data_IF_307589307342
#
_entry.id   IF_307589307342
#
_cell.length_a   1.000
_cell.length_b   1.000
_cell.length_c   1.000
_cell.angle_alpha   90.00
_cell.angle_beta   90.00
_cell.angle_gamma   90.00
#
_symmetry.space_group_name_H-M   'P 1'
#
loop_
_entity.id
_entity.type
_entity.pdbx_description
1 polymer ?
#
# COMPACT_ATOMS: atom_id res chain seq x y z
N UNK A 1 -19.01 -10.87 70.99
CA UNK A 1 -18.50 -9.67 69.75
C UNK A 1 -18.73 -10.68 68.76
N UNK A 2 -19.48 -9.71 67.90
CA UNK A 2 -19.56 -9.74 66.73
C UNK A 2 -19.98 -8.36 65.73
N UNK A 3 -18.95 -7.46 65.35
CA UNK A 3 -18.70 -6.36 65.10
C UNK A 3 -17.40 -5.89 63.94
N UNK A 4 -16.75 -6.90 63.35
CA UNK A 4 -15.37 -7.31 62.29
C UNK A 4 -15.79 -7.47 61.09
N UNK A 5 -16.99 -7.80 60.94
CA UNK A 5 -17.12 -8.49 59.02
C UNK A 5 -17.99 -7.13 58.01
N UNK A 6 -18.73 -6.14 58.75
CA UNK A 6 -19.29 -5.31 57.73
C UNK A 6 -18.64 -4.53 57.13
N UNK A 7 -17.37 -3.99 57.58
CA UNK A 7 -16.16 -3.05 56.92
C UNK A 7 -15.49 -3.73 55.59
N UNK A 8 -14.71 -5.19 55.99
CA UNK A 8 -14.87 -5.60 55.05
C UNK A 8 -15.15 -5.81 53.61
N UNK A 9 -16.44 -5.98 53.98
CA UNK A 9 -17.42 -6.53 52.59
C UNK A 9 -17.82 -4.77 52.01
N UNK A 10 -18.03 -3.79 52.29
CA UNK A 10 -18.10 -2.56 52.03
C UNK A 10 -16.63 -2.08 51.35
N UNK A 11 -15.82 -2.47 51.81
CA UNK A 11 -14.21 -2.35 50.87
C UNK A 11 -14.03 -2.96 49.66
N UNK A 12 -14.31 -4.36 49.08
CA UNK A 12 -14.54 -4.76 48.70
C UNK A 12 -15.38 -4.63 47.41
N UNK A 13 -16.57 -4.29 47.65
CA UNK A 13 -17.81 -3.86 46.75
C UNK A 13 -17.38 -2.38 46.64
N UNK A 14 -16.87 -1.25 47.29
CA UNK A 14 -16.25 0.02 46.96
C UNK A 14 -15.12 -0.13 45.86
N UNK A 15 -13.53 -1.30 45.91
CA UNK A 15 -13.34 -1.80 44.49
C UNK A 15 -13.61 -2.12 43.62
N UNK A 16 -14.99 -2.86 43.67
CA UNK A 16 -15.46 -3.15 42.36
C UNK A 16 -15.99 -2.04 41.62
N UNK A 17 -16.24 -1.10 41.84
CA UNK A 17 -17.42 0.24 41.40
C UNK A 17 -16.66 0.90 40.84
N UNK A 18 -15.09 1.03 41.29
CA UNK A 18 -13.99 1.91 40.84
C UNK A 18 -13.29 1.50 39.73
N UNK A 19 -13.22 -0.18 39.45
CA UNK A 19 -13.00 -0.75 38.51
C UNK A 19 -13.42 -0.70 37.03
N UNK A 20 -14.85 -0.57 37.02
CA UNK A 20 -15.77 -0.68 36.65
C UNK A 20 -16.29 0.92 35.57
N UNK A 21 -15.81 1.32 36.55
CA UNK A 21 -15.85 2.99 35.66
C UNK A 21 -14.77 3.50 35.15
N UNK A 22 -13.33 2.74 34.90
CA UNK A 22 -12.26 3.34 34.32
C UNK A 22 -12.76 2.89 32.63
N UNK A 23 -13.61 1.44 32.74
CA UNK A 23 -13.95 0.70 31.47
C UNK A 23 -14.80 1.89 30.79
N UNK A 24 -15.17 2.77 31.16
CA UNK A 24 -15.78 3.53 29.90
C UNK A 24 -15.44 4.53 29.43
N UNK A 25 -14.06 4.66 29.29
CA UNK A 25 -13.30 5.78 28.58
C UNK A 25 -12.79 5.16 27.33
N UNK A 26 -13.48 4.19 27.03
CA UNK A 26 -12.67 3.73 25.33
C UNK A 26 -13.91 3.79 24.35
N UNK A 27 -14.94 4.64 24.43
CA UNK A 27 -15.70 5.31 23.34
C UNK A 27 -15.22 6.52 23.31
N UNK A 28 -13.72 7.14 22.91
CA UNK A 28 -13.29 8.25 22.61
C UNK A 28 -13.87 8.19 21.11
N UNK A 29 -15.03 8.87 20.58
CA UNK A 29 -15.57 8.74 19.48
C UNK A 29 -14.00 9.47 18.80
N UNK A 30 -13.34 8.86 17.62
CA UNK A 30 -12.54 8.83 16.71
C UNK A 30 -13.54 10.12 16.27
N UNK A 31 -12.64 11.05 15.84
CA UNK A 31 -13.06 12.30 14.79
C UNK A 31 -13.62 11.38 13.41
N UNK A 32 -14.62 11.76 12.91
CA UNK A 32 -15.34 11.16 12.30
C UNK A 32 -14.78 11.28 10.64
N UNK A 33 -13.16 10.94 11.06
CA UNK A 33 -12.57 10.99 9.59
C UNK A 33 -13.60 10.04 8.44
N UNK A 34 -13.84 10.25 7.45
CA UNK A 34 -14.36 9.34 6.18
C UNK A 34 -13.73 8.26 6.50
N UNK A 35 -13.98 6.77 6.49
CA UNK A 35 -12.75 5.70 6.42
C UNK A 35 -12.21 6.09 5.03
N UNK A 36 -10.89 6.27 5.38
CA UNK A 36 -9.76 6.04 4.36
C UNK A 36 -9.89 4.68 3.57
N UNK A 37 -9.98 4.67 2.08
CA UNK A 37 -9.90 3.48 1.65
C UNK A 37 -8.77 2.49 1.57
N UNK A 38 -9.06 1.27 1.85
CA UNK A 38 -7.89 0.18 2.16
C UNK A 38 -7.44 0.06 0.21
N UNK A 39 -6.19 -0.19 0.55
CA UNK A 39 -5.23 -0.34 -0.35
C UNK A 39 -6.12 -2.21 -0.88
N UNK A 40 -6.44 -2.62 0.02
CA UNK A 40 -7.39 -4.49 -0.45
C UNK A 40 -8.31 -3.72 -1.07
N UNK A 41 -9.29 -2.91 -0.61
CA UNK A 41 -10.68 -2.64 -1.18
C UNK A 41 -10.15 -2.51 -2.94
N UNK A 42 -9.42 -2.14 -3.61
CA UNK A 42 -8.91 -1.77 -5.06
C UNK A 42 -8.71 -3.39 -5.61
N UNK A 43 -8.70 -4.35 -4.67
CA UNK A 43 -8.46 -5.61 -5.23
C UNK A 43 -9.94 -6.29 -5.52
N UNK A 44 -10.62 -5.75 -4.26
CA UNK A 44 -12.31 -6.22 -4.45
C UNK A 44 -13.12 -5.79 -5.68
N UNK A 45 -12.81 -4.54 -5.76
CA UNK A 45 -13.52 -3.51 -7.01
C UNK A 45 -12.24 -2.96 -7.82
N UNK A 46 -11.74 -2.93 -8.99
CA UNK A 46 -11.30 -3.20 -9.97
C UNK A 46 -11.63 -1.01 -10.36
N UNK A 47 -13.13 -1.28 -10.44
CA UNK A 47 -13.62 0.58 -10.69
C UNK A 47 -13.60 1.46 -9.77
N UNK A 48 -13.09 0.80 -8.64
CA UNK A 48 -13.06 1.88 -7.39
C UNK A 48 -11.66 2.91 -7.63
N UNK A 49 -10.66 2.14 -8.06
CA UNK A 49 -9.70 3.04 -8.52
C UNK A 49 -9.60 4.52 -9.52
N UNK A 50 -10.40 4.23 -10.21
CA UNK A 50 -10.85 5.36 -11.24
C UNK A 50 -11.53 6.05 -10.84
N UNK A 51 -12.46 6.01 -9.66
CA UNK A 51 -13.33 6.88 -9.29
C UNK A 51 -12.69 7.15 -8.11
N UNK A 52 -11.81 6.95 -7.23
CA UNK A 52 -10.78 6.92 -6.10
C UNK A 52 -9.83 8.20 -7.13
N UNK A 53 -9.40 8.11 -8.03
CA UNK A 53 -8.50 8.72 -8.45
C UNK A 53 -8.95 9.93 -9.00
N UNK A 54 -9.91 10.43 -9.46
CA UNK A 54 -11.00 11.13 -10.08
C UNK A 54 -11.26 12.18 -9.28
N UNK A 55 -10.93 11.75 -7.62
CA UNK A 55 -12.05 13.01 -6.52
C UNK A 55 -10.90 13.95 -6.84
N UNK A 56 -10.81 15.41 -6.14
CA UNK A 56 -10.05 16.89 -6.01
C UNK A 56 -8.85 16.70 -5.65
N UNK A 57 -9.54 15.67 -3.98
CA UNK A 57 -8.16 15.73 -3.00
C UNK A 57 -8.66 14.12 -2.12
N UNK A 58 -8.09 13.09 -3.41
CA UNK A 58 -8.15 11.45 -3.14
C UNK A 58 -7.02 11.05 -1.65
N UNK A 59 -8.06 10.23 -0.48
CA UNK A 59 -7.30 9.59 0.79
C UNK A 59 -7.32 8.40 0.38
N UNK A 60 -6.16 7.57 0.51
CA UNK A 60 -4.94 7.96 0.11
C UNK A 60 -4.64 8.80 -1.25
N UNK A 61 -3.56 9.86 -1.58
CA UNK A 61 -2.84 10.28 -2.20
C UNK A 61 -2.58 9.68 -3.57
N UNK A 62 -2.47 9.62 -4.82
CA UNK A 62 -2.10 8.66 -5.69
C UNK A 62 -0.87 8.13 -5.84
N UNK A 63 0.46 8.55 -5.65
CA UNK A 63 1.84 8.55 -4.86
C UNK A 63 1.29 7.73 -3.67
N UNK A 64 0.78 7.75 -2.97
CA UNK A 64 0.82 6.94 -1.28
C UNK A 64 0.26 5.59 -1.72
N UNK A 65 -0.87 5.42 -2.70
CA UNK A 65 -1.42 4.11 -3.01
C UNK A 65 0.03 3.60 -3.79
N UNK A 66 0.92 3.92 -4.97
CA UNK A 66 2.34 3.53 -5.46
C UNK A 66 2.95 2.86 -4.62
N UNK A 67 2.88 3.67 -3.36
CA UNK A 67 3.64 2.97 -2.36
C UNK A 67 3.42 1.77 -1.28
N UNK A 68 2.00 1.84 -1.31
CA UNK A 68 1.28 1.01 -0.79
C UNK A 68 0.78 -0.12 -1.66
N UNK A 69 0.54 -0.61 -2.93
CA UNK A 69 0.70 -0.93 -3.61
C UNK A 69 2.03 -2.58 -3.55
N UNK A 70 3.42 -1.12 -3.98
CA UNK A 70 4.19 -2.16 -4.30
C UNK A 70 4.59 -2.47 -2.64
N UNK A 71 4.62 -2.30 -1.75
CA UNK A 71 5.33 -2.71 -0.50
C UNK A 71 4.44 -3.86 -0.12
N UNK A 72 3.01 -3.93 -0.34
CA UNK A 72 2.48 -4.91 -0.19
C UNK A 72 2.72 -6.24 -1.14
N UNK A 73 3.23 -5.68 -2.49
CA UNK A 73 3.52 -7.11 -3.35
C UNK A 73 4.57 -7.46 -2.59
N UNK A 74 5.81 -6.43 -2.45
CA UNK A 74 7.24 -7.17 -2.35
C UNK A 74 7.26 -7.41 -0.56
N UNK A 75 6.43 -7.76 0.05
CA UNK A 75 6.69 -8.01 0.97
C UNK A 75 6.94 -9.21 1.37
N UNK A 76 8.38 -10.11 1.66
CA UNK A 76 8.88 -11.05 2.07
C UNK A 76 7.60 -11.71 2.78
N UNK A 77 7.22 -13.22 2.47
CA UNK A 77 6.89 -14.05 3.43
C UNK A 77 7.48 -14.84 4.24
N UNK A 78 7.11 -14.91 5.20
CA UNK A 78 7.65 -16.19 6.12
C UNK A 78 7.13 -17.32 6.45
N UNK A 79 8.16 -18.86 6.20
CA UNK A 79 7.24 -20.22 6.18
C UNK A 79 6.89 -20.31 7.54
N UNK A 80 6.23 -21.74 7.41
CA UNK A 80 6.34 -22.05 9.36
C UNK A 80 8.00 -22.35 9.43
N UNK A 81 8.71 -22.15 9.26
CA UNK A 81 9.91 -22.64 10.31
C UNK A 81 10.80 -20.93 10.38
N UNK A 82 9.89 -19.97 9.67
CA UNK A 82 10.63 -18.45 10.04
C UNK A 82 11.48 -18.24 9.09
N UNK A 83 11.67 -19.21 8.18
CA UNK A 83 12.31 -18.58 6.98
C UNK A 83 11.94 -17.26 6.12
N UNK A 84 12.73 -16.04 5.71
CA UNK A 84 12.57 -15.64 4.54
C UNK A 84 12.42 -16.08 3.52
N UNK A 85 10.82 -16.14 2.71
CA UNK A 85 11.08 -15.91 1.75
C UNK A 85 10.89 -14.96 0.41
N UNK A 86 11.99 -14.71 -0.81
CA UNK A 86 11.48 -14.07 -1.85
C UNK A 86 9.90 -13.78 -1.91
N UNK A 87 9.80 -12.89 -2.29
CA UNK A 87 8.33 -12.37 -2.93
C UNK A 87 7.75 -13.23 -3.55
N UNK A 88 6.64 -14.32 -3.11
CA UNK A 88 6.03 -14.74 -4.34
C UNK A 88 5.10 -14.27 -5.70
N UNK A 89 5.56 -14.24 -6.68
CA UNK A 89 4.85 -13.99 -8.09
C UNK A 89 4.03 -14.54 -7.98
N UNK A 90 2.69 -14.16 -7.09
CA UNK A 90 1.07 -14.32 -7.45
C UNK A 90 0.24 -13.91 -7.85
N UNK A 91 -0.84 -14.19 -8.26
CA UNK A 91 -1.68 -13.39 -8.67
C UNK A 91 -1.91 -12.34 -8.08
N UNK A 92 -2.60 -12.48 -6.59
CA UNK A 92 -2.52 -11.22 -6.18
C UNK A 92 -1.23 -9.89 -6.13
N UNK A 93 -0.23 -10.28 -6.12
CA UNK A 93 1.04 -9.18 -6.19
C UNK A 93 0.79 -8.79 -7.91
N UNK A 94 0.77 -9.82 -8.55
CA UNK A 94 0.91 -9.07 -10.12
C UNK A 94 -0.78 -8.32 -10.17
N UNK A 95 -1.40 -8.34 -9.42
CA UNK A 95 -2.59 -7.43 -9.40
C UNK A 95 -2.54 -6.30 -8.63
N UNK A 96 -1.38 -6.17 -7.43
CA UNK A 96 -1.06 -5.23 -6.90
C UNK A 96 -0.03 -4.26 -7.75
N UNK A 97 1.16 -4.78 -8.32
CA UNK A 97 2.03 -3.98 -8.84
C UNK A 97 1.34 -3.85 -10.63
N UNK A 98 0.25 -3.79 -11.13
CA UNK A 98 -0.45 -3.56 -11.99
C UNK A 98 -1.47 -2.26 -11.67
N UNK A 99 -1.96 -2.04 -10.41
CA UNK A 99 -2.70 -1.42 -10.11
C UNK A 99 -1.40 0.05 -9.20
N UNK A 100 -0.64 -0.31 -9.15
CA UNK A 100 0.64 0.27 -9.16
C UNK A 100 0.88 1.30 -10.45
N UNK A 101 1.07 0.57 -11.33
CA UNK A 101 1.42 1.01 -12.91
C UNK A 101 -0.19 1.89 -12.93
N UNK A 102 -1.06 1.83 -13.22
CA UNK A 102 -2.36 2.29 -13.57
C UNK A 102 -2.83 3.64 -12.60
N UNK A 103 -1.98 3.74 -11.45
CA UNK A 103 -1.91 5.30 -10.83
C UNK A 103 -0.84 5.53 -11.27
N UNK A 104 0.40 5.36 -11.64
CA UNK A 104 1.44 6.18 -12.25
C UNK A 104 0.97 6.68 -13.77
N UNK A 105 0.26 5.61 -14.57
CA UNK A 105 -0.30 6.06 -15.86
C UNK A 105 -1.51 6.92 -15.55
N UNK A 106 -1.93 7.34 -14.70
CA UNK A 106 -2.99 8.53 -14.22
C UNK A 106 -1.91 9.47 -13.14
N UNK A 107 -0.95 9.35 -12.98
CA UNK A 107 0.18 10.84 -12.96
C UNK A 107 0.94 11.46 -14.27
N UNK A 108 0.71 10.41 -15.29
CA UNK A 108 0.76 11.24 -16.87
C UNK A 108 2.65 10.49 -16.97
N UNK A 109 2.95 9.26 -16.41
CA UNK A 109 4.14 9.36 -16.09
C UNK A 109 5.19 10.53 -15.92
N UNK A 110 4.91 10.96 -14.84
CA UNK A 110 5.51 12.95 -14.43
C UNK A 110 6.74 12.26 -13.34
N UNK A 111 7.78 12.34 -13.90
CA UNK A 111 9.45 11.84 -13.13
C UNK A 111 9.47 12.58 -12.61
N UNK A 112 9.25 13.92 -12.76
CA UNK A 112 9.58 15.02 -11.64
C UNK A 112 8.85 14.73 -9.86
N UNK A 113 7.44 14.60 -10.23
CA UNK A 113 6.43 13.68 -9.48
C UNK A 113 6.97 12.25 -8.69
N UNK A 114 7.01 11.75 -9.51
CA UNK A 114 7.45 10.01 -9.04
C UNK A 114 8.84 10.51 -8.10
N UNK A 115 9.97 10.83 -8.82
CA UNK A 115 11.55 11.22 -8.30
C UNK A 115 11.68 12.27 -7.03
N UNK A 116 10.75 13.40 -6.75
CA UNK A 116 10.42 13.66 -5.28
C UNK A 116 9.82 13.45 -4.32
N UNK A 117 8.75 12.04 -4.72
CA UNK A 117 8.07 11.69 -3.54
C UNK A 117 7.87 9.93 -3.50
N UNK A 118 8.40 9.43 -3.85
CA UNK A 118 9.22 8.37 -4.13
C UNK A 118 10.04 7.74 -3.84
N UNK A 119 10.66 6.40 -2.69
CA UNK A 119 12.11 6.62 -2.40
C UNK A 119 12.88 5.74 -3.82
N UNK A 120 14.19 5.66 -3.76
CA UNK A 120 14.80 5.36 -5.03
C UNK A 120 14.59 3.54 -5.14
N UNK A 121 14.37 2.62 -4.22
CA UNK A 121 13.60 1.24 -4.24
C UNK A 121 12.56 1.21 -4.88
N UNK A 122 11.33 2.38 -4.31
CA UNK A 122 9.82 2.03 -5.10
C UNK A 122 9.83 2.75 -6.33
N UNK A 123 10.81 4.00 -6.96
CA UNK A 123 10.67 3.77 -7.98
C UNK A 123 11.61 2.95 -9.01
N UNK A 124 12.11 2.21 -8.39
CA UNK A 124 13.12 1.05 -9.37
C UNK A 124 11.98 -0.03 -9.22
N UNK A 125 11.41 -0.31 -8.44
CA UNK A 125 10.42 -1.35 -8.81
C UNK A 125 9.13 -1.36 -9.66
N UNK A 126 9.27 0.18 -9.66
CA UNK A 126 7.77 0.52 -10.42
C UNK A 126 8.04 0.88 -11.78
N UNK A 127 9.25 0.80 -12.18
CA UNK A 127 9.70 1.09 -13.31
C UNK A 127 10.36 -0.12 -13.66
N UNK A 128 10.60 -1.07 -13.36
CA UNK A 128 10.83 -2.47 -13.40
C UNK A 128 9.48 -3.18 -14.12
N UNK A 129 9.00 -3.17 -12.74
CA UNK A 129 7.53 -3.48 -13.61
C UNK A 129 6.99 -2.79 -14.92
N UNK A 130 7.09 -2.05 -15.35
CA UNK A 130 6.71 -1.00 -16.32
C UNK A 130 7.39 -1.63 -17.67
N UNK A 131 8.95 -2.51 -17.41
CA UNK A 131 9.73 -2.80 -18.67
C UNK A 131 8.75 -4.66 -18.91
N UNK A 132 8.75 -5.19 -17.30
CA UNK A 132 7.97 -6.61 -17.53
C UNK A 132 6.88 -6.18 -18.26
N UNK A 133 6.08 -5.47 -18.14
CA UNK A 133 4.83 -5.28 -18.98
C UNK A 133 4.72 -4.98 -20.49
N UNK A 134 6.23 -4.08 -20.54
CA UNK A 134 5.82 -4.03 -22.06
C UNK A 134 6.82 -4.18 -22.97
N UNK A 135 6.94 -5.95 -22.16
CA UNK A 135 7.62 -6.85 -22.93
C UNK A 135 8.75 -6.63 -23.72
N UNK A 136 9.43 -5.75 -23.23
CA UNK A 136 11.05 -5.50 -23.54
C UNK A 136 12.01 -6.83 -23.81
N UNK A 137 12.30 -7.47 -24.54
CA UNK A 137 13.30 -8.31 -24.55
C UNK A 137 14.50 -8.43 -23.46
N UNK A 138 14.24 -9.38 -23.22
CA UNK A 138 15.30 -9.46 -21.44
C UNK A 138 17.03 -9.53 -22.17
N UNK A 139 17.74 -8.68 -21.93
CA UNK A 139 18.97 -8.26 -22.41
C UNK A 139 19.71 -7.79 -23.30
N UNK A 140 18.44 -6.88 -23.90
CA UNK A 140 18.72 -5.58 -24.48
C UNK A 140 19.30 -4.58 -24.07
N UNK A 141 20.40 -4.38 -24.65
CA UNK A 141 21.39 -3.13 -24.20
C UNK A 141 21.08 -1.75 -24.68
N UNK A 142 20.63 -1.06 -24.17
CA UNK A 142 19.16 -0.09 -24.09
C UNK A 142 20.10 1.08 -25.01
N UNK A 143 21.48 0.96 -25.47
CA UNK A 143 22.31 1.53 -26.10
C UNK A 143 21.43 1.40 -27.42
N UNK A 144 21.48 0.08 -27.90
CA UNK A 144 21.48 -0.84 -29.41
C UNK A 144 19.95 -0.90 -30.30
N UNK A 145 18.94 -0.50 -29.30
CA UNK A 145 17.77 -0.99 -29.57
C UNK A 145 17.05 0.30 -30.22
N UNK A 146 16.45 0.09 -31.70
CA UNK A 146 16.04 0.64 -32.60
C UNK A 146 14.52 1.17 -32.12
N UNK A 147 14.33 2.35 -31.33
CA UNK A 147 13.13 2.86 -30.91
C UNK A 147 11.96 2.84 -32.21
N UNK A 148 11.95 3.06 -33.28
CA UNK A 148 11.58 3.15 -33.96
C UNK A 148 10.70 2.03 -34.83
N UNK A 149 11.25 0.68 -34.52
CA UNK A 149 10.52 -0.39 -34.50
C UNK A 149 9.60 -1.30 -33.68
N UNK A 150 9.84 -0.48 -32.40
CA UNK A 150 9.33 -0.86 -31.54
C UNK A 150 7.88 -0.42 -31.56
N UNK A 151 7.00 -1.16 -30.76
CA UNK A 151 5.38 -0.96 -30.07
C UNK A 151 5.50 0.36 -29.34
N UNK A 152 4.85 1.58 -29.51
CA UNK A 152 5.07 3.07 -28.70
C UNK A 152 4.90 2.70 -27.03
N UNK A 153 4.63 2.07 -26.78
CA UNK A 153 4.38 1.63 -25.62
C UNK A 153 5.60 0.87 -24.82
N UNK A 154 5.98 0.34 -25.60
CA UNK A 154 7.58 -0.50 -25.41
C UNK A 154 8.76 0.93 -25.31
N UNK A 155 8.61 1.33 -26.59
CA UNK A 155 9.49 2.17 -26.46
C UNK A 155 9.61 3.59 -25.01
N UNK A 156 8.21 4.17 -25.19
CA UNK A 156 8.07 4.89 -23.98
C UNK A 156 8.65 4.58 -22.80
N UNK A 157 8.26 3.06 -22.29
CA UNK A 157 9.09 2.21 -20.89
C UNK A 157 10.57 2.66 -20.66
N UNK A 158 11.01 2.09 -22.04
CA UNK A 158 12.68 2.25 -22.21
C UNK A 158 12.90 3.84 -21.73
N UNK A 159 12.23 4.40 -22.92
CA UNK A 159 12.52 5.75 -22.50
C UNK A 159 12.57 6.43 -20.97
N UNK A 160 11.47 6.18 -20.42
CA UNK A 160 11.30 6.56 -19.27
C UNK A 160 12.49 5.75 -18.33
N UNK A 161 12.66 4.53 -18.49
CA UNK A 161 13.70 3.63 -17.41
C UNK A 161 15.07 4.19 -17.47
N UNK A 162 15.13 4.82 -18.83
CA UNK A 162 16.40 5.44 -19.53
C UNK A 162 16.81 6.48 -18.83
N UNK A 163 15.96 7.48 -18.59
CA UNK A 163 15.80 9.02 -18.51
C UNK A 163 15.78 9.09 -16.77
N UNK A 164 15.55 7.88 -16.19
CA UNK A 164 15.75 8.60 -14.47
C UNK A 164 16.96 7.55 -14.03
#
# INVERSE_FOLDING_TARGET
MKKKNAANEKVLAKKMSAEAADREAATSSRPCTPPQTSWFEFLLDVSLLESHLQKDYPDPPPVQLIIQFLEQASKPTVNEQNQVQPPTDNKRNRTLKLLALKVAAFLTWDLDVLEKSLSVPVLNMLLNELLCVSKVPPGTKHVDLDLASLPPTTAMAVMLYNRW
#
